data_IF_568426924177
#
_entry.id   IF_568426924177
#
_cell.length_a   1.000
_cell.length_b   1.000
_cell.length_c   1.000
_cell.angle_alpha   90.00
_cell.angle_beta   90.00
_cell.angle_gamma   90.00
#
_symmetry.space_group_name_H-M   'P 1'
#
loop_
_entity.id
_entity.type
_entity.pdbx_description
1 polymer ?
#
# COMPACT_ATOMS: atom_id res chain seq x y z
N UNK A 1 -34.33 -37.09 -37.39
CA UNK A 1 -33.92 -36.49 -36.00
C UNK A 1 -32.31 -36.86 -35.98
N UNK A 2 -31.72 -35.73 -35.78
CA UNK A 2 -30.20 -35.06 -35.27
C UNK A 2 -29.25 -36.07 -35.43
N UNK A 3 -28.31 -35.47 -36.37
CA UNK A 3 -27.41 -35.66 -36.78
C UNK A 3 -26.16 -35.00 -35.59
N UNK A 4 -25.81 -36.09 -34.83
CA UNK A 4 -24.51 -35.52 -34.12
C UNK A 4 -23.18 -34.91 -34.51
N UNK A 5 -23.15 -34.07 -33.97
CA UNK A 5 -21.82 -32.89 -34.48
C UNK A 5 -20.61 -33.18 -34.01
N UNK A 6 -19.25 -33.15 -34.73
CA UNK A 6 -17.98 -33.55 -34.77
C UNK A 6 -16.66 -32.44 -33.87
N UNK A 7 -15.82 -33.47 -33.28
CA UNK A 7 -14.64 -33.17 -33.22
C UNK A 7 -13.91 -32.20 -32.15
N UNK A 8 -13.22 -33.15 -31.28
CA UNK A 8 -12.18 -32.76 -30.39
C UNK A 8 -10.78 -32.45 -31.08
N UNK A 9 -10.43 -31.60 -31.40
CA UNK A 9 -9.05 -31.32 -31.98
C UNK A 9 -8.36 -30.38 -31.24
N UNK A 10 -7.81 -30.95 -30.48
CA UNK A 10 -6.71 -30.78 -29.30
C UNK A 10 -5.42 -30.05 -29.85
N UNK A 11 -5.17 -28.92 -30.19
CA UNK A 11 -4.77 -28.76 -30.91
C UNK A 11 -3.37 -27.43 -30.51
N UNK A 12 -2.12 -28.25 -29.83
CA UNK A 12 -1.35 -27.14 -29.34
C UNK A 12 -1.00 -25.69 -29.31
N UNK A 13 -1.22 -25.41 -28.05
CA UNK A 13 -0.65 -24.15 -27.09
C UNK A 13 0.14 -24.41 -26.20
N UNK A 14 1.10 -25.68 -25.88
CA UNK A 14 1.67 -26.31 -24.70
C UNK A 14 3.13 -26.08 -24.56
N UNK A 15 3.57 -25.37 -25.53
CA UNK A 15 5.01 -24.99 -25.54
C UNK A 15 5.64 -23.65 -25.57
N UNK A 16 4.29 -22.85 -24.49
CA UNK A 16 5.10 -21.60 -24.36
C UNK A 16 5.09 -21.21 -22.57
N UNK A 17 5.73 -21.61 -22.09
CA UNK A 17 5.47 -21.39 -20.78
C UNK A 17 7.18 -22.54 -20.03
N UNK A 18 7.64 -22.40 -20.68
CA UNK A 18 9.30 -22.63 -20.03
C UNK A 18 10.15 -21.54 -20.42
N UNK A 19 10.16 -20.30 -20.58
CA UNK A 19 11.35 -19.35 -21.21
C UNK A 19 11.20 -17.77 -20.91
N UNK A 20 11.11 -17.65 -19.46
CA UNK A 20 11.07 -16.39 -18.67
C UNK A 20 11.63 -16.50 -17.04
N UNK A 21 12.79 -17.16 -16.49
CA UNK A 21 13.22 -17.57 -15.65
C UNK A 21 14.78 -16.96 -15.05
N UNK A 22 15.32 -16.06 -15.78
CA UNK A 22 16.52 -15.86 -16.03
C UNK A 22 16.81 -14.36 -16.15
N UNK A 23 16.14 -13.51 -15.15
CA UNK A 23 17.06 -12.81 -15.00
C UNK A 23 16.59 -11.33 -13.63
N UNK A 24 16.57 -12.82 -12.82
CA UNK A 24 16.79 -11.66 -11.16
C UNK A 24 18.60 -12.06 -10.97
N UNK A 25 19.71 -11.77 -11.76
CA UNK A 25 20.98 -11.36 -11.30
C UNK A 25 20.84 -10.27 -10.67
N UNK A 26 21.33 -10.77 -9.59
CA UNK A 26 21.06 -9.01 -8.39
C UNK A 26 21.72 -7.95 -8.53
N UNK A 27 20.69 -7.18 -8.05
CA UNK A 27 21.47 -5.89 -7.55
C UNK A 27 22.71 -6.68 -6.06
N UNK A 28 23.98 -6.65 -6.89
CA UNK A 28 25.12 -6.15 -5.62
C UNK A 28 25.27 -5.21 -5.41
N UNK A 29 25.16 -4.45 -4.46
CA UNK A 29 25.35 -3.53 -3.87
C UNK A 29 26.68 -3.01 -4.03
N UNK A 30 27.30 -2.91 -5.04
CA UNK A 30 28.77 -2.11 -4.70
C UNK A 30 29.10 -0.98 -3.69
N UNK A 31 28.77 -1.30 -2.59
CA UNK A 31 29.48 -0.43 -1.53
C UNK A 31 31.24 0.36 -1.84
N UNK A 32 30.50 1.76 -2.59
CA UNK A 32 31.24 2.86 -3.20
C UNK A 32 32.42 2.99 -1.82
N UNK A 33 33.51 3.04 -1.48
CA UNK A 33 34.39 3.67 -0.88
C UNK A 33 33.77 4.84 -0.43
N UNK A 34 34.30 4.93 0.49
CA UNK A 34 34.30 6.50 1.70
C UNK A 34 35.74 7.18 0.90
N UNK A 35 35.66 8.21 0.64
CA UNK A 35 36.62 9.32 0.35
C UNK A 35 37.68 9.22 1.54
N UNK A 36 38.87 9.22 1.61
CA UNK A 36 40.01 8.73 2.42
C UNK A 36 39.74 10.54 3.62
N UNK A 37 39.75 9.91 4.01
CA UNK A 37 39.91 11.15 5.84
C UNK A 37 41.20 12.42 5.13
N UNK A 38 41.13 13.02 5.36
CA UNK A 38 41.94 14.47 5.54
C UNK A 38 41.79 15.12 7.47
N UNK A 39 42.95 14.03 7.59
CA UNK A 39 42.93 14.57 9.25
C UNK A 39 43.35 15.92 9.57
N UNK A 40 42.24 16.17 10.45
CA UNK A 40 42.55 17.62 10.92
C UNK A 40 42.44 17.34 13.06
N UNK A 41 43.28 17.06 13.28
CA UNK A 41 43.03 16.94 15.07
C UNK A 41 42.47 18.15 15.80
N UNK A 42 40.87 17.86 16.00
CA UNK A 42 41.01 18.74 16.86
C UNK A 42 39.53 18.24 17.80
N UNK A 43 39.73 17.81 19.13
CA UNK A 43 38.73 18.04 20.12
C UNK A 43 37.56 16.83 20.86
N UNK A 44 38.23 16.54 21.79
CA UNK A 44 37.56 15.34 22.78
C UNK A 44 36.16 14.75 22.49
N UNK A 45 35.21 13.56 22.34
CA UNK A 45 33.79 13.19 22.39
C UNK A 45 33.29 13.99 23.46
N UNK A 46 32.63 15.00 23.36
CA UNK A 46 31.21 15.11 24.45
C UNK A 46 29.99 14.16 24.42
N UNK A 47 30.09 13.15 25.88
CA UNK A 47 28.65 12.41 25.35
C UNK A 47 27.70 12.50 24.65
N UNK A 48 27.32 11.74 23.85
CA UNK A 48 26.22 11.58 23.19
C UNK A 48 25.04 11.32 24.10
N UNK A 49 24.08 12.65 23.88
CA UNK A 49 22.60 12.72 25.23
C UNK A 49 22.23 11.62 24.18
N UNK A 50 21.67 10.58 24.56
CA UNK A 50 20.74 10.21 24.21
C UNK A 50 19.40 10.80 24.03
N UNK A 51 18.76 11.35 22.98
CA UNK A 51 17.53 11.84 22.60
C UNK A 51 16.51 10.38 23.10
N UNK A 52 16.50 11.11 24.94
CA UNK A 52 15.21 9.98 25.06
C UNK A 52 13.95 10.36 24.22
N UNK A 53 13.59 8.82 23.04
CA UNK A 53 12.79 9.05 22.20
C UNK A 53 11.55 8.53 23.52
N UNK A 54 11.00 10.35 23.28
CA UNK A 54 9.31 10.81 23.72
C UNK A 54 8.63 9.97 23.18
N UNK A 55 8.40 9.28 24.44
CA UNK A 55 6.80 8.54 24.26
C UNK A 55 6.39 9.15 24.59
N UNK A 56 5.49 10.15 23.55
CA UNK A 56 4.11 10.75 23.36
C UNK A 56 3.24 9.17 22.88
N UNK A 57 2.36 9.77 23.26
CA UNK A 57 0.91 8.77 23.44
C UNK A 57 0.68 8.62 21.63
N UNK A 58 1.66 7.40 21.18
CA UNK A 58 1.84 7.26 19.64
C UNK A 58 0.97 6.55 19.32
N UNK A 59 -0.37 6.07 19.89
CA UNK A 59 -1.06 5.65 20.25
C UNK A 59 -3.11 6.57 20.10
N UNK A 60 -2.40 7.66 20.68
CA UNK A 60 -3.48 8.44 20.27
C UNK A 60 -3.56 9.04 18.69
N UNK A 61 -2.24 9.47 18.27
CA UNK A 61 -2.16 9.80 16.74
C UNK A 61 -1.98 8.81 15.82
N UNK A 62 -1.75 7.74 16.26
CA UNK A 62 -2.22 6.47 15.54
C UNK A 62 -3.48 6.10 15.30
N UNK A 63 -4.56 6.34 16.34
CA UNK A 63 -5.99 5.91 16.01
C UNK A 63 -6.51 7.11 15.60
N UNK A 64 -6.28 8.04 14.97
CA UNK A 64 -6.58 9.18 14.05
C UNK A 64 -6.49 8.74 12.96
N UNK A 65 -5.35 8.24 12.90
CA UNK A 65 -4.85 7.39 11.45
C UNK A 65 -6.23 6.05 10.82
N UNK A 66 -6.76 5.25 11.77
CA UNK A 66 -7.42 4.12 11.51
C UNK A 66 -8.72 4.61 10.14
N UNK A 67 -9.01 6.11 9.89
CA UNK A 67 -10.08 6.40 9.11
C UNK A 67 -9.50 7.03 7.70
N UNK A 68 -10.27 7.57 6.98
CA UNK A 68 -9.44 7.96 6.18
C UNK A 68 -9.49 9.48 5.95
N UNK A 69 -8.51 10.20 5.53
CA UNK A 69 -8.34 11.68 5.81
C UNK A 69 -9.32 11.93 4.33
N UNK A 70 -9.71 13.29 4.67
CA UNK A 70 -10.97 14.33 3.99
C UNK A 70 -10.46 14.36 2.67
N UNK A 71 -8.72 14.09 2.42
CA UNK A 71 -8.54 14.36 0.89
C UNK A 71 -9.25 12.79 0.22
N UNK A 72 -8.95 11.97 1.06
CA UNK A 72 -9.17 10.31 0.24
C UNK A 72 -10.51 10.21 0.11
N UNK A 73 -11.16 11.28 0.76
CA UNK A 73 -12.72 10.61 1.07
C UNK A 73 -13.28 11.31 -0.34
N UNK A 74 -12.62 12.86 -0.18
CA UNK A 74 -13.16 13.73 -1.66
C UNK A 74 -12.72 13.20 -2.49
N UNK A 75 -11.33 12.35 -2.89
CA UNK A 75 -11.06 11.73 -4.36
C UNK A 75 -11.96 10.58 -4.45
N UNK A 76 -12.53 9.30 -3.31
CA UNK A 76 -13.71 8.68 -3.78
C UNK A 76 -14.82 9.33 -4.27
N UNK A 77 -15.24 10.78 -3.88
CA UNK A 77 -16.11 10.99 -4.56
C UNK A 77 -16.26 11.50 -5.93
N UNK A 78 -15.08 11.90 -5.83
CA UNK A 78 -14.70 12.77 -7.35
C UNK A 78 -14.99 11.33 -8.75
N UNK A 79 -14.55 10.14 -7.93
CA UNK A 79 -14.13 9.16 -8.99
C UNK A 79 -15.95 8.55 -9.07
N UNK A 80 -16.89 9.22 -8.57
CA UNK A 80 -18.05 8.56 -9.09
C UNK A 80 -18.33 9.51 -10.53
N UNK A 81 -17.74 10.70 -10.83
CA UNK A 81 -17.72 11.54 -12.12
C UNK A 81 -16.76 10.83 -13.13
N UNK A 82 -15.50 10.64 -12.55
CA UNK A 82 -14.44 10.35 -13.46
C UNK A 82 -14.15 9.05 -14.16
N UNK A 83 -15.09 8.23 -13.14
CA UNK A 83 -14.78 6.34 -13.34
C UNK A 83 -15.83 5.76 -12.48
N UNK A 84 -17.20 5.91 -12.59
CA UNK A 84 -18.13 4.90 -11.72
C UNK A 84 -17.77 3.87 -11.61
N UNK A 85 -17.19 3.23 -12.46
CA UNK A 85 -16.73 1.37 -11.96
C UNK A 85 -15.41 1.37 -11.15
N UNK A 86 -14.82 2.68 -11.00
CA UNK A 86 -13.50 2.83 -10.03
C UNK A 86 -13.94 2.98 -8.48
N UNK A 87 -15.00 3.97 -8.82
CA UNK A 87 -15.55 4.49 -7.89
C UNK A 87 -16.60 2.91 -7.03
N UNK A 88 -17.31 2.47 -7.51
CA UNK A 88 -17.74 1.56 -7.32
C UNK A 88 -17.21 0.06 -6.56
N UNK A 89 -16.03 0.28 -7.18
CA UNK A 89 -14.68 -1.13 -6.46
C UNK A 89 -14.16 -0.01 -4.90
N UNK A 90 -13.44 0.81 -5.24
CA UNK A 90 -13.16 1.38 -4.06
C UNK A 90 -14.31 2.03 -2.58
N UNK A 91 -15.42 2.24 -3.11
CA UNK A 91 -16.56 2.29 -2.21
C UNK A 91 -17.07 0.97 -1.28
N UNK A 92 -16.75 -0.13 -2.02
CA UNK A 92 -16.78 -1.55 -1.38
C UNK A 92 -15.38 -1.27 -0.72
N UNK A 93 -14.51 -1.30 -0.84
CA UNK A 93 -13.12 -1.50 -0.65
C UNK A 93 -12.87 -0.26 0.73
N UNK A 94 -13.41 0.41 0.83
CA UNK A 94 -13.47 1.50 2.10
C UNK A 94 -14.64 1.45 2.73
N UNK A 95 -15.83 0.91 2.63
CA UNK A 95 -17.13 0.24 3.52
C UNK A 95 -16.09 -1.17 4.34
N UNK A 96 -15.72 -1.88 3.52
CA UNK A 96 -15.20 -2.92 4.27
C UNK A 96 -14.21 -2.72 5.22
N UNK A 97 -13.36 -1.59 4.32
CA UNK A 97 -11.72 -1.49 5.30
C UNK A 97 -12.93 -0.66 7.30
N UNK A 98 -13.71 -0.27 6.97
CA UNK A 98 -14.36 0.72 8.28
C UNK A 98 -15.19 -0.26 8.65
N UNK A 99 -15.85 -1.48 8.02
CA UNK A 99 -16.69 -2.34 9.06
C UNK A 99 -15.71 -3.46 9.80
N UNK A 100 -14.34 -3.47 9.40
CA UNK A 100 -13.67 -4.17 9.92
C UNK A 100 -13.06 -3.80 11.02
N UNK A 101 -12.13 -2.51 11.09
CA UNK A 101 -11.90 -1.72 11.53
C UNK A 101 -12.82 -1.54 12.82
N UNK A 102 -14.10 -1.13 12.83
CA UNK A 102 -15.13 -0.70 13.55
C UNK A 102 -15.11 -2.41 14.97
N UNK A 103 -15.16 -3.34 14.29
CA UNK A 103 -15.05 -4.63 14.81
C UNK A 103 -13.95 -4.83 15.82
N UNK A 104 -12.80 -4.23 15.68
CA UNK A 104 -11.08 -4.47 16.27
C UNK A 104 -11.66 -2.54 17.27
N UNK A 105 -11.99 -2.16 16.42
CA UNK A 105 -12.04 -0.84 17.91
C UNK A 105 -13.30 -1.26 18.59
N UNK A 106 -14.42 -2.10 18.83
CA UNK A 106 -15.29 -2.57 19.50
C UNK A 106 -14.34 -3.79 21.09
N UNK A 107 -13.43 -4.32 20.49
CA UNK A 107 -12.31 -5.39 20.99
C UNK A 107 -11.13 -4.54 22.12
N UNK A 108 -10.59 -3.33 21.22
CA UNK A 108 -9.36 -2.77 21.83
C UNK A 108 -9.01 -2.71 22.67
N UNK A 109 -9.66 -2.52 23.52
CA UNK A 109 -9.19 -2.69 25.05
C UNK A 109 -9.72 -3.49 26.01
N UNK A 110 -9.57 -4.92 25.31
CA UNK A 110 -9.82 -5.88 25.76
C UNK A 110 -8.17 -6.90 25.35
N UNK A 111 -7.63 -6.19 24.64
CA UNK A 111 -6.75 -6.79 23.96
C UNK A 111 -5.32 -6.24 24.71
N UNK A 112 -4.24 -7.25 24.41
CA UNK A 112 -2.79 -7.13 25.33
C UNK A 112 -2.37 -5.68 24.26
N UNK A 113 -1.26 -5.09 24.83
CA UNK A 113 -0.96 -3.82 23.86
C UNK A 113 -0.07 -3.92 23.14
N UNK A 114 0.63 -5.31 22.39
CA UNK A 114 1.42 -5.40 21.61
C UNK A 114 0.51 -6.11 20.75
N UNK A 115 -0.57 -7.00 20.71
CA UNK A 115 -1.81 -6.81 19.47
C UNK A 115 -2.03 -6.18 19.41
N UNK A 116 -2.94 -4.93 19.85
CA UNK A 116 -3.25 -3.69 19.61
C UNK A 116 -2.90 -3.10 18.97
N UNK A 117 -1.41 -2.75 19.09
CA UNK A 117 -0.15 -1.39 18.15
C UNK A 117 -0.11 -2.56 17.19
N UNK A 118 0.08 -3.85 17.05
CA UNK A 118 0.53 -4.49 15.83
C UNK A 118 -1.20 -4.47 15.02
N UNK A 119 -2.22 -4.60 15.55
CA UNK A 119 -3.57 -4.30 14.38
C UNK A 119 -3.77 -2.70 14.35
N UNK A 120 -3.64 -2.00 14.58
CA UNK A 120 -3.57 -0.81 14.41
C UNK A 120 -3.04 0.01 14.04
N UNK A 121 -1.34 -0.57 13.37
CA UNK A 121 -0.26 -0.38 12.37
C UNK A 121 -0.69 -1.07 11.38
N UNK A 122 -1.43 -2.21 11.29
CA UNK A 122 -1.84 -2.85 10.02
C UNK A 122 -3.19 -2.17 9.47
N UNK A 123 -4.29 -1.79 10.30
CA UNK A 123 -4.93 -0.97 9.90
C UNK A 123 -4.67 0.56 9.33
N UNK A 124 -3.82 1.16 10.12
CA UNK A 124 -3.31 2.66 9.30
C UNK A 124 -2.82 2.06 7.92
N UNK A 125 -1.63 1.51 7.62
CA UNK A 125 -1.12 1.02 6.56
C UNK A 125 -2.09 0.31 5.45
N UNK A 126 -2.96 -0.08 6.10
CA UNK A 126 -4.32 -0.56 4.73
C UNK A 126 -5.09 0.42 4.07
N UNK A 127 -5.48 1.52 4.93
CA UNK A 127 -5.85 2.40 4.85
C UNK A 127 -5.32 3.62 4.16
N UNK A 128 -3.95 4.00 4.31
CA UNK A 128 -3.32 4.69 3.43
C UNK A 128 -2.83 4.31 2.69
N UNK A 129 -2.61 2.75 2.12
CA UNK A 129 -2.30 2.36 0.87
C UNK A 129 -4.09 2.52 0.12
N UNK A 130 -4.76 2.39 0.49
CA UNK A 130 -6.75 2.90 -0.09
C UNK A 130 -6.76 3.97 -0.29
N UNK A 131 -6.17 4.96 0.39
CA UNK A 131 -6.37 6.48 -0.07
C UNK A 131 -5.11 6.67 -1.42
N UNK A 132 -4.04 6.37 -0.86
CA UNK A 132 -3.29 6.71 -2.16
C UNK A 132 -3.68 5.73 -3.60
N UNK A 133 -4.65 4.73 -3.57
CA UNK A 133 -5.12 3.93 -4.74
C UNK A 133 -6.31 4.97 -5.53
N UNK A 134 -7.07 5.36 -4.59
CA UNK A 134 -8.21 5.95 -4.92
C UNK A 134 -7.46 6.87 -5.38
N UNK A 135 -6.66 8.13 -5.01
CA UNK A 135 -6.20 9.43 -5.77
C UNK A 135 -5.02 9.12 -7.01
N UNK A 136 -4.20 7.99 -6.75
CA UNK A 136 -3.91 7.67 -8.05
C UNK A 136 -4.90 7.34 -9.36
N UNK A 137 -5.51 6.40 -9.05
CA UNK A 137 -6.88 6.22 -9.95
C UNK A 137 -7.36 7.20 -10.15
N UNK A 138 -7.75 8.18 -9.59
CA UNK A 138 -8.58 9.72 -9.86
C UNK A 138 -8.00 10.65 -10.96
N UNK A 139 -6.34 10.45 -10.37
CA UNK A 139 -5.59 10.95 -11.27
C UNK A 139 -5.42 10.85 -12.71
N UNK A 140 -5.35 9.45 -12.75
CA UNK A 140 -4.86 9.00 -14.11
C UNK A 140 -6.66 8.84 -14.70
N UNK A 141 -7.64 8.72 -14.63
CA UNK A 141 -8.89 9.20 -15.14
C UNK A 141 -9.26 10.31 -15.48
N UNK A 142 -8.48 11.17 -14.59
CA UNK A 142 -8.23 12.99 -15.40
C UNK A 142 -7.68 13.15 -16.39
N UNK A 143 -6.96 12.50 -16.50
CA UNK A 143 -5.87 12.76 -17.19
C UNK A 143 -6.55 11.66 -18.63
N UNK A 144 -7.00 10.77 -18.55
CA UNK A 144 -7.76 10.31 -19.91
C UNK A 144 -8.83 10.88 -20.14
N UNK A 145 -9.08 11.53 -19.82
CA UNK A 145 -10.52 12.70 -20.19
C UNK A 145 -10.05 14.09 -20.77
N UNK A 146 -8.61 13.94 -20.63
CA UNK A 146 -7.46 15.54 -22.31
C UNK A 146 -6.87 14.94 -22.85
N UNK A 147 -6.76 13.47 -23.01
CA UNK A 147 -5.88 12.91 -24.19
C UNK A 147 -6.71 11.34 -24.37
N UNK A 148 -7.66 11.51 -25.06
CA UNK A 148 -8.53 10.85 -25.65
C UNK A 148 -8.20 10.15 -27.21
N UNK A 149 -7.13 9.27 -26.89
CA UNK A 149 -7.00 8.04 -27.75
C UNK A 149 -7.19 7.58 -28.83
#
# INVERSE_FOLDING_TARGET
>A
MIHYPAGIDYKMKKAWLLMVCIALAGCVNKQQSAPKSLVTPAQAPAPVTQQAQVVTNDNTIKSGALTANETCVKSLRALQTYSPKSWNKYSVAMDELNSKNSLFLSVKNDLNPQLNDLVINAYVSKMKTLCYRIESTLGQAMIAQVDPL
#
